data_IF_349557519350
#
_entry.id   IF_349557519350
#
_cell.length_a   1.000
_cell.length_b   1.000
_cell.length_c   1.000
_cell.angle_alpha   90.00
_cell.angle_beta   90.00
_cell.angle_gamma   90.00
#
_symmetry.space_group_name_H-M   'P 1'
#
loop_
_entity.id
_entity.type
_entity.pdbx_description
1 polymer ?
#
# COMPACT_ATOMS: atom_id res chain seq x y z
N UNK A 1 0.22 11.00 0.89
CA UNK A 1 -0.73 12.27 1.20
C UNK A 1 -0.64 11.50 3.05
N UNK A 2 -0.34 10.32 3.28
CA UNK A 2 -0.92 9.31 4.65
C UNK A 2 -0.13 8.05 4.62
N UNK A 3 -0.18 7.53 5.37
CA UNK A 3 0.42 6.06 6.03
C UNK A 3 -0.33 6.36 7.48
N UNK A 4 -0.11 5.13 7.33
CA UNK A 4 -1.30 4.30 8.48
C UNK A 4 -2.57 5.55 9.20
N UNK A 5 -3.40 5.49 8.46
CA UNK A 5 -4.39 6.53 8.48
C UNK A 5 -5.38 5.57 9.49
N UNK A 6 -5.69 6.28 10.68
CA UNK A 6 -6.86 5.55 11.43
C UNK A 6 -8.03 6.43 12.15
N UNK A 7 -9.44 4.94 11.91
CA UNK A 7 -10.86 5.76 12.32
C UNK A 7 -11.31 4.77 13.06
N UNK A 8 -12.55 5.26 13.44
CA UNK A 8 -13.79 4.36 13.90
C UNK A 8 -13.95 2.71 13.63
N UNK A 9 -13.52 3.08 12.20
CA UNK A 9 -13.96 2.12 10.79
C UNK A 9 -12.72 0.74 11.15
N UNK A 10 -11.27 1.29 11.37
CA UNK A 10 -10.18 0.51 11.04
C UNK A 10 -9.16 1.95 10.61
N UNK A 11 -8.06 1.04 9.85
CA UNK A 11 -6.92 1.45 9.35
C UNK A 11 -6.81 1.75 7.71
N UNK A 12 -6.28 2.54 6.90
CA UNK A 12 -6.00 2.49 5.97
C UNK A 12 -4.42 2.97 5.69
N UNK A 13 -3.82 1.85 5.30
CA UNK A 13 -2.34 1.87 5.36
C UNK A 13 -1.52 2.76 4.81
N UNK A 14 -1.79 3.50 3.40
CA UNK A 14 -1.43 4.33 2.56
C UNK A 14 -2.70 5.43 1.92
N UNK A 15 -2.48 6.34 1.83
CA UNK A 15 -3.33 7.11 1.46
C UNK A 15 -2.30 8.11 0.38
N UNK A 16 -2.45 7.95 -1.43
CA UNK A 16 -1.90 8.53 -2.18
C UNK A 16 -2.69 9.24 -3.01
N UNK A 17 -1.95 10.71 -3.66
CA UNK A 17 -2.85 11.17 -5.20
C UNK A 17 -1.58 11.04 -5.99
N UNK A 18 -2.23 10.53 -7.10
CA UNK A 18 -1.34 9.97 -8.70
C UNK A 18 -1.78 10.86 -9.53
N UNK A 19 -0.99 10.97 -10.58
CA UNK A 19 -0.86 11.31 -11.90
C UNK A 19 -0.96 10.75 -12.66
N UNK A 20 -2.48 9.92 -12.90
CA UNK A 20 -2.61 9.43 -13.79
C UNK A 20 -1.89 9.35 -15.16
N UNK A 21 -1.82 8.31 -16.03
CA UNK A 21 -1.58 8.45 -17.85
C UNK A 21 -2.05 9.18 -18.39
N UNK A 22 -3.57 9.53 -18.15
CA UNK A 22 -4.15 11.06 -19.18
C UNK A 22 -4.28 12.57 -18.17
N UNK A 23 -3.31 12.53 -16.88
CA UNK A 23 -2.99 13.59 -16.10
C UNK A 23 -3.69 13.87 -15.22
N UNK A 24 -4.91 13.12 -15.05
CA UNK A 24 -6.11 12.77 -14.07
C UNK A 24 -5.44 12.27 -12.70
N UNK A 25 -5.37 13.76 -11.80
CA UNK A 25 -5.28 12.72 -10.41
C UNK A 25 -6.38 12.02 -9.98
N UNK A 26 -5.77 11.22 -9.86
CA UNK A 26 -6.69 9.73 -8.52
C UNK A 26 -6.15 9.44 -7.32
N UNK A 27 -7.09 10.08 -6.36
CA UNK A 27 -7.11 9.48 -5.34
C UNK A 27 -6.81 8.07 -4.47
N UNK A 28 -5.96 7.64 -4.21
CA UNK A 28 -5.65 5.79 -3.95
C UNK A 28 -5.57 5.50 -2.16
N UNK A 29 -6.80 4.81 -2.13
CA UNK A 29 -6.57 4.38 -0.81
C UNK A 29 -5.77 2.79 -0.48
N UNK A 30 -4.73 2.65 -0.51
CA UNK A 30 -4.21 0.86 -0.46
C UNK A 30 -3.49 0.78 0.21
N UNK A 31 -4.25 -0.96 0.80
CA UNK A 31 -4.13 -1.73 1.47
C UNK A 31 -2.32 -2.64 1.28
N UNK A 32 -1.94 -2.71 2.18
CA UNK A 32 -0.53 -3.40 2.13
C UNK A 32 -0.38 -4.70 2.92
N UNK A 33 -0.03 -5.55 1.93
CA UNK A 33 -0.10 -7.03 2.44
C UNK A 33 0.91 -7.63 2.30
N UNK A 34 1.50 -8.30 3.41
CA UNK A 34 3.08 -8.64 3.57
C UNK A 34 2.70 -10.09 3.58
N UNK A 35 3.28 -11.05 2.55
CA UNK A 35 3.11 -12.50 3.03
C UNK A 35 4.30 -12.72 3.01
N UNK A 36 4.13 -14.29 3.90
CA UNK A 36 5.48 -15.10 4.23
C UNK A 36 5.54 -16.30 3.21
N UNK A 37 6.81 -17.04 2.92
CA UNK A 37 7.17 -18.11 1.75
C UNK A 37 5.97 -19.13 1.37
N UNK A 38 4.90 -19.23 2.51
CA UNK A 38 3.99 -20.23 2.46
C UNK A 38 2.79 -20.29 1.84
N UNK A 39 2.16 -18.56 1.42
CA UNK A 39 1.38 -18.80 0.98
C UNK A 39 1.05 -17.73 -0.14
N UNK A 40 1.64 -18.14 -1.40
CA UNK A 40 2.11 -17.49 -2.64
C UNK A 40 0.57 -17.46 -3.52
N UNK A 41 -0.12 -18.43 -3.14
CA UNK A 41 -1.60 -19.04 -4.59
C UNK A 41 -2.61 -18.49 -4.26
N UNK A 42 -3.20 -18.25 -3.63
CA UNK A 42 -4.68 -17.59 -2.84
C UNK A 42 -4.98 -16.12 -2.12
N UNK A 43 -4.01 -15.85 -0.84
CA UNK A 43 -3.98 -15.24 0.63
C UNK A 43 -4.76 -13.78 -0.12
N UNK A 44 -3.46 -13.33 -0.84
CA UNK A 44 -3.80 -11.89 -0.82
C UNK A 44 -5.20 -11.05 -1.04
N UNK A 45 -5.34 -11.08 -2.22
CA UNK A 45 -6.75 -10.82 -2.86
C UNK A 45 -8.18 -11.24 -1.88
N UNK A 46 -7.53 -12.71 -1.45
CA UNK A 46 -8.81 -13.25 -0.87
C UNK A 46 -8.87 -12.66 0.84
N UNK A 47 -7.70 -11.86 1.15
CA UNK A 47 -7.91 -11.35 2.43
C UNK A 47 -8.70 -10.04 2.67
N UNK A 48 -8.64 -9.78 1.30
CA UNK A 48 -9.70 -8.04 1.39
C UNK A 48 -11.45 -9.36 1.35
N UNK A 49 -11.67 -9.30 2.26
CA UNK A 49 -12.73 -10.05 2.30
C UNK A 49 -14.34 -8.81 1.85
N UNK A 50 -15.27 -8.78 1.53
CA UNK A 50 -16.52 -8.22 1.39
C UNK A 50 -16.59 -7.27 2.85
N UNK A 51 -16.29 -7.78 3.80
CA UNK A 51 -16.45 -7.26 5.14
C UNK A 51 -15.42 -6.30 5.25
N UNK A 52 -14.10 -6.41 4.60
CA UNK A 52 -12.84 -5.65 4.70
C UNK A 52 -12.86 -4.94 3.75
N UNK A 53 -13.12 -4.52 2.42
CA UNK A 53 -13.98 -3.58 1.34
C UNK A 53 -14.46 -2.67 1.87
N UNK A 54 -15.64 -3.16 2.69
CA UNK A 54 -16.67 -2.36 3.50
C UNK A 54 -16.56 -1.04 4.06
N UNK A 55 -15.36 -1.84 5.19
CA UNK A 55 -14.65 -1.17 6.25
C UNK A 55 -13.59 -0.05 5.55
N UNK A 56 -13.21 -0.20 4.61
CA UNK A 56 -12.04 0.43 3.84
C UNK A 56 -12.82 1.77 3.55
N UNK A 57 -13.88 1.35 2.22
CA UNK A 57 -14.89 2.28 1.81
C UNK A 57 -15.21 3.19 2.64
N UNK A 58 -16.26 3.04 4.45
CA UNK A 58 -16.36 3.80 5.05
C UNK A 58 -14.97 4.36 5.90
N UNK A 59 -13.82 4.24 5.96
CA UNK A 59 -12.65 4.78 6.46
C UNK A 59 -12.05 6.22 5.52
N UNK A 60 -12.55 5.60 4.11
CA UNK A 60 -12.54 6.16 3.16
C UNK A 60 -13.32 7.92 2.78
N UNK A 61 -14.57 7.14 3.11
CA UNK A 61 -15.90 8.51 3.22
C UNK A 61 -15.39 9.22 4.37
N UNK A 62 -14.97 8.83 5.41
CA UNK A 62 -14.84 9.61 6.78
C UNK A 62 -13.60 10.18 6.25
N UNK A 63 -12.66 9.80 5.94
CA UNK A 63 -11.18 10.47 5.67
C UNK A 63 -11.26 12.08 4.41
N UNK A 64 -12.58 11.44 3.74
CA UNK A 64 -13.14 12.70 1.96
C UNK A 64 -13.92 13.77 3.30
N UNK A 65 -14.41 13.33 4.35
CA UNK A 65 -15.51 14.22 5.08
C UNK A 65 -15.20 15.89 5.54
N UNK A 66 -14.10 15.41 6.13
CA UNK A 66 -13.10 17.05 6.64
C UNK A 66 -12.04 17.29 5.28
N UNK A 67 -12.21 16.61 4.09
CA UNK A 67 -11.34 16.79 2.90
C UNK A 67 -11.99 17.34 1.62
N UNK A 68 -12.53 18.44 1.38
CA UNK A 68 -13.44 18.63 0.63
C UNK A 68 -12.89 19.12 -1.06
N UNK A 69 -11.30 19.54 -0.70
CA UNK A 69 -10.56 19.42 -1.76
C UNK A 69 -10.09 17.91 -2.41
N UNK A 70 -10.40 17.26 -1.71
CA UNK A 70 -10.14 15.92 -1.87
C UNK A 70 -11.29 15.08 -3.29
N UNK A 71 -12.64 15.41 -2.92
CA UNK A 71 -13.89 15.05 -3.02
C UNK A 71 -13.71 15.07 -4.49
N UNK A 72 -13.22 15.59 -5.14
CA UNK A 72 -13.03 15.72 -6.62
C UNK A 72 -12.33 14.86 -7.68
N UNK A 73 -11.64 13.77 -6.98
CA UNK A 73 -10.80 12.79 -7.36
C UNK A 73 -11.44 11.72 -7.41
N UNK A 74 -11.23 10.97 -8.31
CA UNK A 74 -11.38 9.37 -8.50
C UNK A 74 -10.68 8.77 -7.42
N UNK A 75 -11.61 8.22 -6.62
CA UNK A 75 -11.09 7.54 -5.78
C UNK A 75 -10.80 5.67 -6.48
N UNK A 76 -9.94 4.96 -5.68
CA UNK A 76 -9.36 4.31 -5.81
C UNK A 76 -8.88 3.48 -5.12
N UNK A 77 -8.95 2.24 -4.98
CA UNK A 77 -8.66 1.36 -3.71
C UNK A 77 -7.82 0.06 -4.78
N UNK A 78 -6.71 0.28 -4.02
CA UNK A 78 -5.22 -0.26 -4.29
C UNK A 78 -5.15 -1.68 -3.63
N UNK A 79 -4.23 -2.71 -3.54
CA UNK A 79 -3.91 -3.10 -3.25
C UNK A 79 -1.98 -3.82 -3.07
N UNK A 80 -1.29 -3.01 -2.62
CA UNK A 80 0.39 -3.53 -2.43
C UNK A 80 0.49 -5.07 -1.66
N UNK A 81 1.28 -5.99 -2.99
CA UNK A 81 1.69 -7.45 -2.30
C UNK A 81 3.13 -6.97 -1.93
N UNK A 82 3.58 -6.96 -0.83
CA UNK A 82 4.95 -7.18 -0.25
C UNK A 82 5.48 -8.25 -0.03
N UNK A 83 6.61 -8.92 -0.22
CA UNK A 83 7.16 -10.02 0.25
C UNK A 83 8.34 -9.26 1.45
N UNK A 84 8.69 -9.91 2.74
CA UNK A 84 9.41 -9.41 3.79
C UNK A 84 10.14 -10.63 4.55
N UNK A 85 11.53 -11.15 3.92
CA UNK A 85 12.51 -11.83 4.55
C UNK A 85 13.44 -11.29 5.59
N UNK A 86 13.53 -11.80 6.83
CA UNK A 86 14.48 -11.05 7.98
C UNK A 86 16.20 -11.98 7.38
N UNK A 87 16.77 -11.00 6.91
CA UNK A 87 18.34 -11.30 7.19
C UNK A 87 19.23 -11.38 8.04
N UNK A 88 19.48 -12.55 8.71
CA UNK A 88 19.90 -12.05 10.42
C UNK A 88 21.27 -12.49 10.30
N UNK A 89 22.22 -12.67 8.98
CA UNK A 89 23.27 -12.64 8.85
C UNK A 89 24.18 -11.61 7.35
N UNK A 90 23.68 -10.37 7.59
CA UNK A 90 24.51 -9.32 7.05
C UNK A 90 24.55 -7.75 7.98
N UNK A 91 26.19 -8.16 7.73
CA UNK A 91 27.00 -7.08 9.01
C UNK A 91 26.01 -5.28 8.58
N UNK A 92 26.07 -4.32 10.13
CA UNK A 92 25.51 -2.81 9.64
C UNK A 92 26.42 -2.25 8.53
N UNK A 93 25.86 -2.64 7.44
CA UNK A 93 26.38 -0.97 6.30
C UNK A 93 25.47 -0.06 6.97
N UNK A 94 25.73 0.60 7.51
CA UNK A 94 25.56 2.15 7.37
C UNK A 94 24.52 2.49 7.05
N UNK A 95 23.36 3.59 7.92
CA UNK A 95 23.01 4.56 7.75
C UNK A 95 22.97 5.66 6.21
N UNK A 96 22.28 4.74 5.56
CA UNK A 96 21.77 4.99 4.41
C UNK A 96 20.49 4.65 4.32
N UNK A 97 19.71 5.34 4.99
CA UNK A 97 18.20 5.25 4.28
C UNK A 97 17.98 5.68 2.94
N UNK A 98 18.40 4.89 1.90
CA UNK A 98 18.42 6.02 0.58
C UNK A 98 16.83 6.38 0.65
N UNK A 99 17.93 8.09 0.51
CA UNK A 99 16.88 8.88 -0.13
C UNK A 99 15.64 8.56 -1.25
N UNK A 100 14.64 8.62 -0.69
CA UNK A 100 13.78 7.30 -1.79
C UNK A 100 14.69 7.77 -3.31
N UNK A 101 14.91 6.80 -3.49
CA UNK A 101 14.85 6.97 -5.22
C UNK A 101 13.99 6.18 -5.85
N UNK A 102 13.39 7.35 -6.96
CA UNK A 102 12.51 6.39 -7.95
C UNK A 102 12.99 5.82 -8.97
N UNK A 103 12.38 5.37 -9.52
CA UNK A 103 10.52 4.63 -8.73
C UNK A 103 11.22 2.64 -8.48
N UNK A 104 10.30 2.93 -7.85
CA UNK A 104 10.57 1.35 -6.52
C UNK A 104 10.09 0.47 -7.77
N UNK A 105 10.77 -0.80 -8.71
CA UNK A 105 10.39 -1.50 -9.23
C UNK A 105 9.46 -2.40 -8.98
N UNK A 106 8.61 -2.88 -9.72
CA UNK A 106 8.09 -4.58 -9.01
C UNK A 106 9.11 -5.75 -9.23
N UNK A 107 9.21 -6.37 -8.62
CA UNK A 107 10.22 -7.79 -8.24
C UNK A 107 12.02 -7.39 -7.51
N UNK A 108 11.47 -6.19 -7.51
CA UNK A 108 12.99 -5.20 -6.81
C UNK A 108 13.20 -5.24 -5.97
N UNK A 109 14.43 -6.04 -5.41
CA UNK A 109 14.60 -6.15 -3.77
C UNK A 109 15.11 -4.40 -3.20
N UNK A 110 14.59 -4.22 -2.06
CA UNK A 110 15.05 -2.97 -0.71
C UNK A 110 15.37 -3.79 0.39
N UNK A 111 16.67 -3.39 0.66
CA UNK A 111 17.12 -3.77 2.01
C UNK A 111 17.22 -2.46 2.74
N UNK A 112 16.52 -3.21 3.96
CA UNK A 112 16.35 -2.10 4.78
C UNK A 112 16.31 -2.50 6.55
N UNK A 113 16.93 -2.29 7.44
CA UNK A 113 17.27 -2.76 8.71
C UNK A 113 17.12 -4.33 8.71
N UNK A 114 17.95 -4.39 7.88
CA UNK A 114 18.32 -6.00 8.09
C UNK A 114 17.35 -6.94 7.49
N UNK A 115 16.02 -6.21 6.98
CA UNK A 115 15.00 -7.18 6.03
C UNK A 115 15.07 -6.91 4.64
N UNK A 116 14.72 -7.73 4.10
CA UNK A 116 15.02 -7.76 2.19
C UNK A 116 13.41 -7.92 1.82
N UNK A 117 12.89 -6.31 1.33
CA UNK A 117 11.40 -6.58 0.87
C UNK A 117 11.31 -6.61 -0.27
N UNK A 118 10.38 -6.82 -1.18
CA UNK A 118 10.26 -6.59 -2.82
C UNK A 118 8.76 -6.01 -2.81
N UNK A 119 8.05 -5.29 -3.63
CA UNK A 119 6.61 -5.40 -3.95
C UNK A 119 6.43 -6.11 -5.12
N UNK A 120 5.96 -7.34 -4.83
CA UNK A 120 5.47 -8.53 -5.84
C UNK A 120 4.69 -8.08 -6.60
N UNK A 121 3.54 -7.57 -6.11
CA UNK A 121 2.42 -6.80 -7.39
C UNK A 121 2.35 -6.17 -6.71
N UNK A 122 1.34 -4.75 -7.48
CA UNK A 122 0.31 -3.92 -7.33
C UNK A 122 -0.64 -3.82 -8.38
N UNK A 123 -2.28 -4.10 -7.70
CA UNK A 123 -3.59 -4.40 -7.78
C UNK A 123 -3.88 -2.86 -8.04
N UNK A 124 -4.53 -2.17 -9.07
CA UNK A 124 -4.95 -1.20 -8.96
C UNK A 124 -6.47 -1.20 -9.01
N UNK A 125 -7.55 -0.89 -8.64
CA UNK A 125 -8.67 -1.03 -8.13
C UNK A 125 -9.30 -2.92 -7.64
N UNK A 126 -8.87 -3.02 -6.90
CA UNK A 126 -8.97 -4.54 -6.86
C UNK A 126 -10.00 -4.67 -6.23
N UNK A 127 -10.96 -3.34 -5.70
CA UNK A 127 -12.34 -3.56 -5.54
C UNK A 127 -12.84 -2.32 -5.98
N UNK A 128 -13.87 -2.05 -6.40
CA UNK A 128 -15.41 -1.00 -6.20
C UNK A 128 -16.16 -0.94 -5.15
#
# INVERSE_FOLDING_TARGET
>A
LHHQWYCRYGEIDLIGLETGKQGILTLSFIEVKTRSQRNWDLGGLLAITPSKQAKIIQSAELFLSDRPHLIEYPCRFDVALVSCDHQSNQISVSDKIPSFSPPIKIGQPLFINGYRLILQDYIESAFS
#
